data_IF_176926237942
#
_entry.id   IF_176926237942
#
_cell.length_a   1.000
_cell.length_b   1.000
_cell.length_c   1.000
_cell.angle_alpha   90.00
_cell.angle_beta   90.00
_cell.angle_gamma   90.00
#
_symmetry.space_group_name_H-M   'P 1'
#
loop_
_entity.id
_entity.type
_entity.pdbx_description
1 polymer ?
#
# COMPACT_ATOMS: atom_id res chain seq x y z
N UNK A 1 4.90 -23.11 -11.75
CA UNK A 1 4.51 -23.04 -13.33
C UNK A 1 5.29 -21.77 -13.26
N UNK A 2 6.66 -21.36 -13.37
CA UNK A 2 7.89 -20.62 -13.50
C UNK A 2 8.76 -20.81 -14.79
N UNK A 3 8.61 -21.84 -15.37
CA UNK A 3 9.63 -22.43 -15.99
C UNK A 3 10.01 -22.35 -17.61
N UNK A 4 9.02 -21.93 -18.20
CA UNK A 4 9.38 -21.35 -19.59
C UNK A 4 10.16 -20.24 -19.73
N UNK A 5 9.49 -18.90 -19.56
CA UNK A 5 9.82 -17.78 -19.97
C UNK A 5 10.69 -17.17 -19.05
N UNK A 6 11.08 -17.64 -17.78
CA UNK A 6 11.95 -17.10 -17.13
C UNK A 6 13.30 -17.94 -17.72
N UNK A 7 13.10 -18.89 -17.96
CA UNK A 7 14.60 -19.78 -19.13
C UNK A 7 15.24 -19.08 -20.33
N UNK A 8 14.01 -18.26 -20.81
CA UNK A 8 14.53 -17.28 -22.05
C UNK A 8 14.87 -15.37 -21.53
N UNK A 9 15.12 -15.34 -20.23
CA UNK A 9 15.64 -14.52 -19.51
C UNK A 9 16.85 -14.38 -18.70
N UNK A 10 17.86 -13.32 -19.01
CA UNK A 10 19.04 -13.19 -18.91
C UNK A 10 19.47 -12.86 -17.34
N UNK A 11 18.42 -12.07 -17.02
CA UNK A 11 18.41 -11.42 -15.59
C UNK A 11 17.33 -10.78 -15.13
N UNK A 12 17.19 -11.22 -14.04
CA UNK A 12 15.71 -10.87 -13.21
C UNK A 12 16.58 -9.37 -12.06
N UNK A 13 15.44 -8.40 -12.08
CA UNK A 13 15.21 -7.15 -11.36
C UNK A 13 14.54 -7.44 -10.24
N UNK A 14 15.02 -6.77 -9.09
CA UNK A 14 14.03 -7.05 -7.74
C UNK A 14 14.12 -5.90 -7.25
N UNK A 15 13.32 -5.06 -6.19
CA UNK A 15 12.88 -4.16 -5.42
C UNK A 15 13.73 -4.46 -3.81
N UNK A 16 14.33 -2.91 -3.76
CA UNK A 16 15.08 -3.43 -2.42
C UNK A 16 15.21 -4.06 -0.81
N UNK A 17 13.48 -4.54 -0.97
CA UNK A 17 13.10 -4.86 -0.17
C UNK A 17 12.55 -6.14 -0.45
N UNK A 18 12.59 -6.78 -1.00
CA UNK A 18 12.68 -8.28 -1.46
C UNK A 18 13.18 -9.02 -0.65
N UNK A 19 13.33 -10.08 -0.03
CA UNK A 19 13.89 -11.58 0.29
C UNK A 19 15.00 -12.23 -0.69
N UNK A 20 16.45 -11.88 -0.27
CA UNK A 20 17.10 -12.52 -1.68
C UNK A 20 17.27 -14.23 -1.63
N UNK A 21 16.75 -14.84 -0.46
CA UNK A 21 16.63 -16.44 -0.41
C UNK A 21 15.74 -16.76 -1.70
N UNK A 22 14.63 -16.17 -2.20
CA UNK A 22 13.99 -16.31 -3.27
C UNK A 22 14.48 -16.09 -4.30
N UNK A 23 16.01 -15.89 -4.76
CA UNK A 23 16.79 -15.76 -5.85
C UNK A 23 17.94 -16.36 -6.68
N UNK A 24 18.01 -17.40 -5.12
CA UNK A 24 19.15 -18.26 -5.02
C UNK A 24 19.26 -19.44 -6.12
N UNK A 25 18.30 -19.11 -7.21
CA UNK A 25 18.57 -20.00 -8.45
C UNK A 25 19.77 -19.45 -9.64
N UNK A 26 20.41 -20.67 -9.44
CA UNK A 26 21.52 -20.51 -10.33
C UNK A 26 21.47 -20.28 -12.16
N UNK A 27 20.20 -19.93 -12.39
CA UNK A 27 19.59 -20.19 -13.78
C UNK A 27 19.87 -18.45 -14.34
N UNK A 28 19.41 -17.50 -13.24
CA UNK A 28 19.21 -16.11 -14.24
C UNK A 28 20.24 -15.08 -13.31
N UNK A 29 21.40 -14.25 -13.29
CA UNK A 29 21.69 -13.14 -12.56
C UNK A 29 20.52 -12.12 -12.25
N UNK A 30 20.68 -12.14 -10.79
CA UNK A 30 19.42 -10.77 -10.32
C UNK A 30 20.42 -9.92 -9.82
N UNK A 31 19.85 -8.87 -10.12
CA UNK A 31 20.25 -7.35 -9.59
C UNK A 31 19.19 -6.70 -8.75
N UNK A 32 19.25 -6.27 -7.91
CA UNK A 32 18.64 -5.74 -6.45
C UNK A 32 18.73 -3.94 -7.55
N UNK A 33 17.23 -3.28 -7.25
CA UNK A 33 17.11 -2.26 -8.21
C UNK A 33 16.66 -1.36 -6.42
N UNK A 34 16.51 0.15 -7.10
CA UNK A 34 15.62 0.95 -6.15
C UNK A 34 14.20 1.10 -6.18
N UNK A 35 13.30 0.74 -5.56
CA UNK A 35 12.09 1.32 -5.97
C UNK A 35 11.38 2.08 -7.52
N UNK A 36 10.42 1.40 -7.62
CA UNK A 36 9.46 2.19 -8.72
C UNK A 36 8.82 3.08 -8.70
N UNK A 37 8.44 3.90 -8.62
CA UNK A 37 7.72 4.88 -8.47
C UNK A 37 7.57 5.85 -9.88
N UNK A 38 6.35 6.44 -10.14
CA UNK A 38 6.15 7.40 -11.17
C UNK A 38 5.75 8.47 -9.88
N UNK A 39 6.91 9.62 -10.06
CA UNK A 39 6.73 10.79 -8.96
C UNK A 39 5.89 11.82 -9.69
N UNK A 40 5.50 11.76 -11.27
CA UNK A 40 4.91 12.48 -12.13
C UNK A 40 3.04 12.67 -11.65
N UNK A 41 2.87 11.57 -10.81
CA UNK A 41 1.83 11.63 -10.47
C UNK A 41 1.14 12.34 -9.04
N UNK A 42 2.45 12.71 -7.88
CA UNK A 42 2.17 13.46 -7.48
C UNK A 42 2.54 15.10 -7.72
N UNK A 43 2.90 15.70 -8.51
CA UNK A 43 3.22 17.23 -8.71
C UNK A 43 1.56 17.47 -9.00
N UNK A 44 0.73 17.44 -9.17
CA UNK A 44 -1.06 18.02 -9.02
C UNK A 44 -0.68 18.36 -8.07
N UNK A 45 -0.86 19.30 -7.32
CA UNK A 45 -1.73 20.91 -6.23
C UNK A 45 -3.23 19.67 -5.81
N UNK A 46 -2.83 19.16 -4.96
CA UNK A 46 -4.37 18.44 -3.64
C UNK A 46 -4.19 19.34 -2.61
N UNK A 47 -4.47 20.73 -2.14
CA UNK A 47 -4.56 21.20 -1.21
C UNK A 47 -5.78 21.16 -0.86
N UNK A 48 -7.32 20.60 -0.58
CA UNK A 48 -8.44 20.44 -0.91
C UNK A 48 -8.17 19.01 0.35
N UNK A 49 -7.10 17.96 0.50
CA UNK A 49 -7.16 17.34 1.08
C UNK A 49 -6.71 16.98 2.43
N UNK A 50 -5.82 18.62 2.74
CA UNK A 50 -4.60 18.76 3.94
C UNK A 50 -5.64 19.44 4.96
N UNK A 51 -6.99 20.08 4.70
CA UNK A 51 -7.99 20.20 5.23
C UNK A 51 -8.72 19.32 6.20
N UNK A 52 -8.73 18.83 7.08
CA UNK A 52 -8.75 17.90 8.46
C UNK A 52 -8.64 18.38 9.47
N UNK A 53 -9.77 18.64 10.57
CA UNK A 53 -9.90 18.70 11.81
C UNK A 53 -9.36 17.86 13.18
N UNK A 54 -9.42 16.76 12.58
CA UNK A 54 -9.41 15.21 12.86
C UNK A 54 -7.78 15.26 13.68
N UNK A 55 -8.02 14.51 14.28
CA UNK A 55 -6.42 13.93 14.91
C UNK A 55 -5.42 13.08 13.87
N UNK A 56 -6.29 12.12 13.06
CA UNK A 56 -5.41 11.52 12.48
C UNK A 56 -6.20 11.41 10.97
N UNK A 57 -5.70 11.11 9.95
CA UNK A 57 -6.35 10.67 8.20
C UNK A 57 -5.96 9.34 7.69
N UNK A 58 -7.04 8.81 7.39
CA UNK A 58 -6.62 7.45 7.29
C UNK A 58 -7.47 7.08 5.78
N UNK A 59 -6.29 6.24 4.76
CA UNK A 59 -6.48 6.59 3.44
C UNK A 59 -7.12 4.49 3.80
N UNK A 60 -8.09 4.51 2.97
CA UNK A 60 -8.92 2.78 3.03
C UNK A 60 -8.84 2.69 1.46
N UNK A 61 -8.07 1.79 0.96
CA UNK A 61 -7.90 1.82 -0.47
C UNK A 61 -8.71 0.38 -0.64
N UNK A 62 -9.38 0.24 -1.78
CA UNK A 62 -10.26 -0.57 -2.49
C UNK A 62 -10.02 -1.30 -4.00
N UNK A 63 -8.71 -1.67 -3.81
CA UNK A 63 -8.04 -1.90 -4.76
C UNK A 63 -7.30 -3.40 -4.86
N UNK A 64 -8.58 -4.39 -3.94
CA UNK A 64 -8.17 -5.34 -3.22
C UNK A 64 -9.26 -6.54 -3.92
N UNK A 65 -9.46 -7.30 -3.74
CA UNK A 65 -9.99 -8.51 -4.43
C UNK A 65 -11.50 -7.87 -3.85
N UNK A 66 -12.79 -8.58 -4.63
CA UNK A 66 -14.03 -8.11 -4.29
C UNK A 66 -13.78 -8.84 -2.72
N UNK A 67 -13.85 -9.96 -2.10
CA UNK A 67 -13.97 -10.17 -1.12
C UNK A 67 -13.48 -8.74 0.22
N UNK A 68 -12.10 -8.56 -0.22
CA UNK A 68 -11.47 -7.43 0.22
C UNK A 68 -12.45 -5.94 0.38
N UNK A 69 -13.16 -5.68 -1.31
CA UNK A 69 -13.95 -4.49 -0.73
C UNK A 69 -15.50 -4.85 -0.46
N UNK A 70 -15.78 -6.37 -0.49
CA UNK A 70 -17.10 -6.49 0.81
C UNK A 70 -16.81 -6.54 2.10
N UNK A 71 -15.59 -6.66 2.43
CA UNK A 71 -15.15 -6.62 4.13
C UNK A 71 -15.02 -5.16 4.31
N UNK A 72 -14.46 -4.29 3.34
CA UNK A 72 -14.37 -3.03 3.57
C UNK A 72 -16.20 -2.04 3.54
N UNK A 73 -16.45 -2.46 2.63
CA UNK A 73 -18.12 -2.07 2.53
C UNK A 73 -18.61 -2.36 3.85
N UNK A 74 -18.82 -3.65 4.36
CA UNK A 74 -19.54 -3.61 5.59
C UNK A 74 -19.08 -3.39 6.78
N UNK A 75 -17.44 -2.62 6.43
CA UNK A 75 -17.38 -1.48 7.82
C UNK A 75 -16.98 -0.39 7.85
N UNK A 76 -18.03 0.07 7.09
CA UNK A 76 -18.10 1.47 6.30
C UNK A 76 -18.88 2.28 7.63
N UNK A 77 -19.91 1.27 8.23
CA UNK A 77 -21.20 1.88 9.48
C UNK A 77 -20.55 2.19 10.38
N UNK A 78 -19.17 1.25 10.64
CA UNK A 78 -18.66 1.34 12.38
C UNK A 78 -17.35 2.72 11.82
N UNK A 79 -17.25 2.94 11.01
CA UNK A 79 -16.20 4.03 10.63
C UNK A 79 -16.78 5.46 11.18
N UNK A 80 -17.82 5.74 11.12
CA UNK A 80 -18.57 6.80 11.80
C UNK A 80 -18.41 6.57 13.27
N UNK A 81 -18.17 5.96 13.94
CA UNK A 81 -17.92 5.72 15.41
C UNK A 81 -16.75 6.45 15.44
N UNK A 82 -15.72 6.27 14.63
CA UNK A 82 -14.36 7.01 15.23
C UNK A 82 -14.10 8.29 14.68
N UNK A 83 -14.58 9.12 15.34
CA UNK A 83 -14.54 10.72 15.18
C UNK A 83 -13.50 11.45 15.05
N UNK A 84 -12.05 10.57 15.55
CA UNK A 84 -10.84 11.54 15.82
C UNK A 84 -10.47 11.18 14.75
N UNK A 85 -10.66 10.29 13.31
CA UNK A 85 -9.96 10.17 12.69
C UNK A 85 -10.78 10.33 11.29
N UNK A 86 -10.40 10.89 10.59
CA UNK A 86 -10.93 11.25 9.12
C UNK A 86 -10.40 10.19 8.13
N UNK A 87 -11.33 9.32 7.67
CA UNK A 87 -11.65 7.83 6.54
C UNK A 87 -11.52 9.25 5.37
N UNK A 88 -10.66 8.51 4.25
CA UNK A 88 -10.69 8.62 2.91
C UNK A 88 -11.07 7.22 2.47
N UNK A 89 -12.01 6.73 1.62
CA UNK A 89 -12.26 5.83 1.21
C UNK A 89 -12.80 6.06 -0.27
N UNK A 90 -12.28 4.77 -0.77
CA UNK A 90 -12.36 4.38 -2.42
C UNK A 90 -13.59 4.59 -2.60
N UNK A 91 -14.68 4.98 -3.32
CA UNK A 91 -15.75 4.67 -3.70
C UNK A 91 -16.30 4.12 -5.13
N UNK A 92 -15.56 4.45 -6.05
CA UNK A 92 -15.37 3.77 -7.15
C UNK A 92 -16.78 2.73 -7.67
N UNK A 93 -16.34 1.75 -6.80
CA UNK A 93 -17.59 0.62 -7.07
C UNK A 93 -18.20 0.09 -6.83
N UNK A 94 -19.08 1.64 -5.68
CA UNK A 94 -19.75 1.47 -4.47
C UNK A 94 -20.93 1.99 -5.25
N UNK A 95 -22.39 1.45 -4.63
CA UNK A 95 -23.55 2.10 -4.88
C UNK A 95 -24.00 3.21 -4.63
N UNK A 96 -24.32 3.86 -5.12
CA UNK A 96 -25.11 5.53 -5.36
C UNK A 96 -25.12 5.60 -3.80
N UNK A 97 -26.59 4.73 -3.10
CA UNK A 97 -26.62 4.38 -1.57
C UNK A 97 -25.67 4.80 -1.03
N UNK A 98 -24.72 3.83 -1.28
CA UNK A 98 -23.65 3.87 -0.24
C UNK A 98 -22.89 5.23 -0.61
N UNK A 99 -22.48 5.66 -1.32
CA UNK A 99 -21.50 7.19 -1.98
C UNK A 99 -22.67 8.05 -1.03
N UNK A 100 -23.81 7.89 -0.96
CA UNK A 100 -24.66 8.80 -0.46
C UNK A 100 -24.05 9.27 1.17
N UNK A 101 -24.47 7.85 1.40
CA UNK A 101 -24.45 7.54 3.17
C UNK A 101 -22.90 8.25 3.46
N UNK A 102 -21.91 7.18 2.93
CA UNK A 102 -20.44 7.84 3.12
C UNK A 102 -20.42 9.26 2.96
N UNK A 103 -20.93 10.14 1.95
CA UNK A 103 -21.11 11.60 1.99
C UNK A 103 -22.13 12.87 3.51
N UNK A 104 -22.87 12.01 3.51
CA UNK A 104 -23.19 12.12 4.44
C UNK A 104 -22.65 12.33 6.22
N UNK A 105 -22.12 11.58 6.47
CA UNK A 105 -21.04 11.35 7.10
C UNK A 105 -19.53 12.77 7.60
N UNK A 106 -19.78 13.35 8.53
CA UNK A 106 -18.70 14.29 9.22
C UNK A 106 -16.89 13.50 8.67
N UNK A 107 -16.94 12.03 9.19
CA UNK A 107 -15.31 12.18 9.19
C UNK A 107 -15.43 11.16 8.00
N UNK A 108 -16.59 10.58 7.14
CA UNK A 108 -15.93 9.72 6.01
C UNK A 108 -15.81 10.85 4.78
N UNK A 109 -14.40 10.62 4.23
CA UNK A 109 -14.74 11.55 3.05
C UNK A 109 -14.58 10.43 1.88
N UNK A 110 -15.39 10.50 0.89
CA UNK A 110 -15.44 9.55 -0.48
C UNK A 110 -14.07 10.60 -1.59
N UNK A 111 -13.62 9.47 -1.66
CA UNK A 111 -12.81 9.81 -3.31
C UNK A 111 -12.91 8.76 -4.21
N UNK A 112 -12.77 9.66 -4.96
CA UNK A 112 -13.06 8.62 -6.84
C UNK A 112 -12.10 8.74 -7.42
N UNK A 113 -11.56 7.61 -8.53
CA UNK A 113 -10.55 7.46 -9.27
C UNK A 113 -9.48 7.21 -8.21
N UNK A 114 -8.75 6.48 -9.05
CA UNK A 114 -7.53 5.64 -8.75
C UNK A 114 -6.35 6.76 -8.81
N UNK A 115 -6.19 7.85 -9.79
CA UNK A 115 -5.13 8.42 -9.75
C UNK A 115 -5.39 9.33 -8.32
N UNK A 116 -6.29 9.85 -7.91
CA UNK A 116 -6.43 10.46 -6.36
C UNK A 116 -6.13 9.98 -5.35
N UNK A 117 -6.83 8.53 -5.13
CA UNK A 117 -6.25 7.55 -4.35
C UNK A 117 -4.89 7.21 -3.45
N UNK A 118 -4.45 7.33 -5.07
CA UNK A 118 -2.66 7.15 -4.85
C UNK A 118 -1.78 8.69 -4.45
N UNK A 119 -2.69 9.38 -4.92
CA UNK A 119 -1.96 10.64 -4.62
C UNK A 119 -2.16 11.02 -2.83
N UNK A 120 -3.14 10.53 -2.14
CA UNK A 120 -3.51 10.57 -0.88
C UNK A 120 -2.49 10.22 0.07
N UNK A 121 -2.00 9.28 -0.76
CA UNK A 121 -1.15 8.75 0.23
C UNK A 121 -0.20 9.53 0.89
N UNK A 122 0.32 10.72 0.37
CA UNK A 122 1.66 11.26 0.96
C UNK A 122 0.82 11.90 1.82
N UNK A 123 -0.29 12.73 1.70
CA UNK A 123 -1.06 13.45 3.05
C UNK A 123 -2.05 12.91 3.82
N UNK A 124 -2.15 11.70 4.17
CA UNK A 124 -2.95 10.71 5.24
C UNK A 124 -1.08 10.48 6.20
N UNK A 125 -1.91 10.64 7.52
CA UNK A 125 -0.87 9.93 8.58
C UNK A 125 -0.69 8.37 8.18
N UNK A 126 -1.69 7.18 8.25
CA UNK A 126 -2.15 5.88 7.83
C UNK A 126 -2.47 5.83 6.64
N UNK A 127 -2.21 3.95 6.39
CA UNK A 127 -3.14 3.42 5.61
C UNK A 127 -3.59 2.20 5.92
N UNK A 128 -5.28 1.79 5.36
CA UNK A 128 -5.50 0.05 5.52
C UNK A 128 -5.86 0.01 4.00
N UNK A 129 -5.02 -1.03 3.29
CA UNK A 129 -4.62 -1.52 2.52
C UNK A 129 -4.65 -2.67 2.00
N UNK A 130 -4.53 -2.79 0.35
CA UNK A 130 -3.50 -4.76 -0.09
C UNK A 130 -2.33 -4.33 0.15
N UNK A 131 -1.63 -4.95 0.15
CA UNK A 131 -0.35 -5.20 0.77
C UNK A 131 0.24 -5.60 -0.69
N UNK A 132 -0.31 -5.38 -1.88
CA UNK A 132 0.43 -5.39 -3.63
C UNK A 132 1.99 -4.77 -3.56
N UNK A 133 2.49 -4.51 -4.59
CA UNK A 133 3.74 -4.01 -4.71
C UNK A 133 3.96 -2.41 -4.98
N UNK A 134 2.67 -2.07 -5.86
CA UNK A 134 2.66 -0.54 -6.16
C UNK A 134 2.20 0.05 -4.45
N UNK A 135 1.52 -0.81 -3.81
CA UNK A 135 0.78 -0.50 -2.50
C UNK A 135 1.99 -0.01 -1.36
N UNK A 136 2.86 -1.19 -1.54
CA UNK A 136 3.98 -1.12 -0.47
C UNK A 136 5.19 -0.08 -0.99
N UNK A 137 5.61 0.19 -2.87
CA UNK A 137 6.21 0.79 -3.29
C UNK A 137 5.80 2.43 -2.20
N UNK A 138 5.24 2.72 -2.36
CA UNK A 138 4.28 3.98 -2.55
C UNK A 138 4.37 4.27 -0.32
N UNK A 139 3.64 3.19 -0.08
CA UNK A 139 4.04 3.43 1.60
C UNK A 139 5.66 3.91 2.22
N UNK A 140 6.31 2.91 1.71
CA UNK A 140 8.01 3.10 1.76
C UNK A 140 8.76 4.11 1.10
N UNK A 141 8.26 4.77 0.44
CA UNK A 141 8.91 6.00 -0.31
C UNK A 141 8.35 7.28 0.40
N UNK A 142 7.04 7.54 0.89
CA UNK A 142 6.27 8.36 1.48
C UNK A 142 6.41 7.92 2.73
N UNK A 143 6.95 7.04 3.60
CA UNK A 143 7.40 6.20 4.82
C UNK A 143 6.09 6.32 6.07
N UNK A 144 4.81 5.90 5.18
CA UNK A 144 4.04 6.25 5.47
C UNK A 144 3.27 4.64 6.23
N UNK A 145 3.41 5.04 7.58
CA UNK A 145 2.22 3.68 8.38
C UNK A 145 1.24 3.03 8.05
N UNK A 146 1.29 1.55 7.60
CA UNK A 146 0.16 0.97 6.98
C UNK A 146 -0.28 -0.27 7.79
N UNK A 147 -1.85 -0.47 8.30
CA UNK A 147 -2.38 -1.65 7.88
C UNK A 147 -2.70 -2.61 6.90
N UNK A 148 -1.75 -3.42 6.69
CA UNK A 148 -2.19 -4.64 5.15
C UNK A 148 -2.83 -5.44 5.94
N UNK A 149 -3.76 -5.87 4.55
CA UNK A 149 -5.24 -6.43 4.22
C UNK A 149 -4.49 -7.73 4.23
N UNK A 150 -4.90 -8.85 5.01
CA UNK A 150 -4.34 -10.07 4.59
C UNK A 150 -5.30 -10.58 3.88
N UNK A 151 -5.07 -11.71 2.57
CA UNK A 151 -6.28 -12.38 1.97
C UNK A 151 -5.73 -14.13 1.79
N UNK A 152 -6.72 -14.43 2.30
CA UNK A 152 -6.66 -15.78 2.03
C UNK A 152 -6.50 -16.52 0.83
N UNK A 153 -5.73 -17.82 0.22
CA UNK A 153 -5.56 -18.04 -0.99
C UNK A 153 -4.33 -16.95 -1.77
N UNK A 154 -3.88 -15.76 -1.31
CA UNK A 154 -2.89 -14.98 -2.64
C UNK A 154 -1.82 -14.77 -1.90
N UNK A 155 -0.77 -16.21 -1.86
CA UNK A 155 0.81 -16.68 -1.62
C UNK A 155 1.70 -15.28 -1.63
N UNK A 156 0.98 -14.23 -2.88
CA UNK A 156 1.83 -13.28 -2.98
C UNK A 156 2.10 -12.10 -2.36
N UNK A 157 0.54 -12.06 -1.63
CA UNK A 157 0.33 -11.08 -0.65
C UNK A 157 0.47 -10.87 0.30
N UNK A 158 0.09 -13.05 0.86
CA UNK A 158 0.99 -13.44 2.43
C UNK A 158 2.67 -13.16 2.03
N UNK A 159 3.00 -13.62 1.46
CA UNK A 159 4.72 -13.29 1.21
C UNK A 159 4.95 -11.66 1.97
N UNK A 160 4.50 -11.03 0.94
CA UNK A 160 4.20 -9.45 0.87
C UNK A 160 4.26 -9.40 2.34
N UNK A 161 3.60 -9.22 3.25
CA UNK A 161 2.91 -8.84 4.19
C UNK A 161 3.75 -9.44 5.19
N UNK A 162 4.17 -10.87 5.58
CA UNK A 162 5.09 -11.28 6.07
C UNK A 162 6.07 -10.55 5.94
N UNK A 163 6.79 -10.67 5.15
CA UNK A 163 7.98 -9.70 4.68
C UNK A 163 8.03 -7.69 5.45
N UNK A 164 6.87 -7.36 5.45
CA UNK A 164 6.90 -6.13 5.73
C UNK A 164 6.48 -5.56 7.00
N UNK A 165 6.21 -7.12 7.29
CA UNK A 165 5.71 -7.45 8.84
C UNK A 165 7.06 -7.25 9.59
N UNK A 166 8.08 -8.31 9.22
CA UNK A 166 9.25 -8.93 9.43
C UNK A 166 10.27 -7.71 9.49
N UNK A 167 10.47 -7.08 8.53
CA UNK A 167 11.26 -5.65 8.52
C UNK A 167 10.47 -4.46 9.65
N UNK A 168 9.16 -4.69 10.03
CA UNK A 168 8.90 -3.44 10.71
C UNK A 168 7.69 -2.52 10.48
N UNK A 169 8.23 -2.42 8.59
CA UNK A 169 7.71 -1.14 8.16
C UNK A 169 5.97 -1.50 8.06
N UNK A 170 5.49 -2.12 8.40
CA UNK A 170 4.17 -2.36 8.68
C UNK A 170 3.24 -3.59 9.57
N UNK A 171 2.10 -3.22 10.19
CA UNK A 171 1.09 -3.97 10.89
C UNK A 171 0.14 -4.65 9.58
N UNK A 172 -0.22 -5.90 10.33
CA UNK A 172 -0.99 -6.48 9.91
C UNK A 172 -2.36 -6.04 9.89
N UNK A 173 -3.31 -6.47 9.27
CA UNK A 173 -5.09 -6.50 9.27
C UNK A 173 -5.50 -8.21 8.73
N UNK A 174 -5.88 -9.10 9.94
CA UNK A 174 -6.64 -9.63 9.35
C UNK A 174 -8.24 -9.99 8.95
N UNK A 175 -8.78 -10.19 7.92
CA UNK A 175 -9.81 -10.30 7.36
C UNK A 175 -11.23 -10.60 8.81
N UNK A 176 -10.67 -11.22 9.97
CA UNK A 176 -11.61 -11.53 11.00
C UNK A 176 -11.46 -9.73 11.72
N UNK A 177 -11.05 -9.41 11.39
CA UNK A 177 -10.94 -7.60 12.33
C UNK A 177 -11.53 -6.71 12.13
N UNK A 178 -12.24 -6.92 10.48
CA UNK A 178 -13.51 -5.79 9.97
C UNK A 178 -14.44 -6.46 10.40
N UNK A 179 -15.62 -5.22 9.99
CA UNK A 179 -17.20 -5.29 10.40
C UNK A 179 -16.76 -4.67 11.97
N UNK A 180 -17.22 -5.04 13.12
CA UNK A 180 -17.72 -4.21 14.89
C UNK A 180 -16.75 -4.37 15.45
N UNK A 181 -15.48 -5.22 14.08
CA UNK A 181 -13.96 -5.68 15.49
C UNK A 181 -12.66 -4.09 14.65
N UNK A 182 -13.12 -3.68 13.85
CA UNK A 182 -12.52 -2.79 12.71
C UNK A 182 -12.23 -1.54 13.69
N UNK A 183 -12.87 -0.91 14.83
CA UNK A 183 -12.66 0.31 15.96
C UNK A 183 -11.45 -0.61 16.70
N UNK A 184 -11.73 -1.30 17.64
CA UNK A 184 -10.47 -2.35 18.05
C UNK A 184 -9.28 -2.37 17.62
N UNK A 185 -9.55 -2.98 16.28
CA UNK A 185 -8.22 -3.21 15.66
C UNK A 185 -7.63 -1.90 15.04
N UNK A 186 -8.19 -0.86 14.72
CA UNK A 186 -7.31 0.33 14.49
C UNK A 186 -6.87 1.14 15.93
N UNK A 187 -7.64 1.31 17.14
CA UNK A 187 -7.36 1.77 18.00
C UNK A 187 -6.21 0.77 18.65
N UNK A 188 -5.42 -0.05 18.67
CA UNK A 188 -4.60 -1.02 18.91
C UNK A 188 -3.32 -0.25 17.76
N UNK A 189 -3.58 -0.12 16.42
CA UNK A 189 -2.70 0.27 16.12
C UNK A 189 -2.19 1.65 16.02
N UNK A 190 -3.13 2.22 16.01
CA UNK A 190 -2.44 3.91 16.23
C UNK A 190 -1.78 4.19 17.86
N UNK A 191 -2.60 3.18 18.61
CA UNK A 191 -1.75 3.33 19.90
C UNK A 191 -0.63 2.33 20.28
N UNK A 192 -0.29 1.20 19.74
CA UNK A 192 1.31 0.02 19.76
C UNK A 192 2.00 0.06 18.82
N UNK A 193 1.63 0.12 18.07
CA UNK A 193 2.05 -0.55 16.27
C UNK A 193 2.15 0.81 15.64
N UNK A 194 1.92 2.52 15.00
CA UNK A 194 2.04 3.09 14.25
C UNK A 194 3.41 3.78 14.30
N UNK A 195 3.62 4.32 15.89
CA UNK A 195 5.07 5.13 16.09
C UNK A 195 6.06 4.44 15.55
N UNK A 196 6.30 3.23 16.26
CA UNK A 196 7.16 2.06 15.73
C UNK A 196 7.62 1.86 14.40
N UNK A 197 6.36 2.03 13.63
CA UNK A 197 6.72 1.43 12.73
C UNK A 197 6.85 2.66 11.71
N UNK A 198 6.12 4.19 12.00
CA UNK A 198 7.15 5.22 11.66
C UNK A 198 7.96 5.71 11.82
N UNK A 199 9.04 5.21 12.97
CA UNK A 199 10.24 5.40 13.01
C UNK A 199 11.47 4.47 12.61
N UNK A 200 10.48 3.66 12.04
CA UNK A 200 11.34 2.51 12.06
C UNK A 200 11.81 2.60 10.11
N UNK A 201 10.53 3.33 9.41
CA UNK A 201 10.30 3.84 8.16
C UNK A 201 11.17 5.28 7.93
N UNK A 202 11.33 5.74 9.24
CA UNK A 202 12.45 7.29 9.30
C UNK A 202 13.55 7.53 8.86
N UNK A 203 14.69 6.43 9.81
CA UNK A 203 15.66 5.77 9.47
C UNK A 203 15.78 5.40 8.41
N UNK A 204 15.16 5.14 7.32
CA UNK A 204 15.50 4.29 6.08
C UNK A 204 15.83 5.51 4.78
N UNK A 205 16.69 5.58 3.96
CA UNK A 205 16.65 6.11 2.96
C UNK A 205 15.98 5.06 1.44
N UNK A 206 14.65 5.27 1.49
CA UNK A 206 14.07 4.57 0.30
C UNK A 206 14.56 5.60 -0.75
N UNK A 207 14.96 4.83 -2.38
CA UNK A 207 14.92 5.38 -3.24
C UNK A 207 14.41 4.80 -4.47
N UNK A 208 13.65 5.91 -5.29
CA UNK A 208 12.40 5.87 -6.52
C UNK A 208 13.11 5.16 -7.86
N UNK A 209 14.44 5.48 -7.87
CA UNK A 209 14.93 5.40 -9.18
C UNK A 209 15.68 3.95 -9.95
N UNK A 210 14.55 3.23 -9.44
CA UNK A 210 14.50 1.78 -10.03
C UNK A 210 15.13 1.82 -11.52
N UNK A 211 13.40 2.29 -11.64
CA UNK A 211 13.22 2.25 -13.32
C UNK A 211 14.52 2.34 -14.05
N UNK A 212 15.39 3.85 -13.56
CA UNK A 212 16.41 4.82 -14.69
C UNK A 212 17.42 3.65 -14.38
N UNK A 213 17.79 2.58 -12.99
CA UNK A 213 18.66 1.28 -12.98
C UNK A 213 18.46 0.62 -14.04
N UNK A 214 17.26 0.20 -14.27
CA UNK A 214 16.96 -0.84 -15.24
C UNK A 214 17.57 -0.28 -16.75
N UNK A 215 16.56 0.42 -17.15
CA UNK A 215 16.98 0.80 -18.59
C UNK A 215 18.30 1.43 -18.96
N UNK A 216 19.16 1.76 -18.00
CA UNK A 216 20.56 2.03 -18.16
C UNK A 216 21.76 0.52 -18.11
N UNK A 217 21.08 -0.55 -17.41
CA UNK A 217 21.62 -1.87 -17.23
C UNK A 217 21.11 -2.57 -18.87
N UNK A 218 20.03 -2.35 -19.16
CA UNK A 218 19.20 -2.95 -20.52
C UNK A 218 20.40 -2.13 -21.54
N UNK A 219 20.63 -0.97 -21.27
CA UNK A 219 21.26 -0.09 -22.64
C UNK A 219 22.53 -0.58 -22.64
N UNK A 220 23.67 -0.42 -21.76
CA UNK A 220 24.51 -1.11 -21.85
C UNK A 220 24.60 -2.79 -21.88
N UNK A 221 23.80 -3.82 -22.19
CA UNK A 221 23.75 -4.86 -22.25
C UNK A 221 23.64 -4.75 -23.95
N UNK A 222 23.01 -3.93 -24.45
CA UNK A 222 22.74 -3.66 -25.84
C UNK A 222 23.89 -3.30 -26.69
N UNK A 223 24.26 -2.31 -26.18
CA UNK A 223 25.84 -1.78 -26.91
C UNK A 223 27.21 -2.69 -26.43
N UNK A 224 27.15 -3.87 -25.87
CA UNK A 224 28.11 -4.36 -25.57
C UNK A 224 27.82 -5.89 -26.56
N UNK A 225 26.56 -5.96 -27.44
CA UNK A 225 26.27 -7.15 -27.97
C UNK A 225 26.13 -7.10 -29.03
#
# INVERSE_FOLDING_TARGET
MISRDLKSSNKIYFPTFTKGKILSNHFFLTKKTNLILNKNLFKENTFDFAKSKNKYKCLIMDNGTKTNSELIKKTIVYLKKIKYIDFYIAVDNYSNNLKNYIAEQENLIPVSGLKNMHRLIEYVDFLVARGGFNTLTEILIFKKPALLIDEKNNPEIRQNLLQMNNLGYSAIMKQSSFKSKFPNRINYFLKKEMTNIKNKLNVKNFQSNGAKQIVKDIIKIYEKS
#
